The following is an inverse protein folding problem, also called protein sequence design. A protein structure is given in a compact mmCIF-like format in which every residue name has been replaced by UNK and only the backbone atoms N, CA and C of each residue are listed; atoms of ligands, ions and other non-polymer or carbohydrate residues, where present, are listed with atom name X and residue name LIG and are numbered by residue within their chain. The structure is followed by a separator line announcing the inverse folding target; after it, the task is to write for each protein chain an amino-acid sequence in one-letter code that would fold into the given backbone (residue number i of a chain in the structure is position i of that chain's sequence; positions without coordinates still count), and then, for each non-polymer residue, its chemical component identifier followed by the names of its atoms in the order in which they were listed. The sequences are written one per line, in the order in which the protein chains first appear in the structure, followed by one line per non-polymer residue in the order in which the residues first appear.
data_IF_765212331228
#
_entry.id   IF_765212331228
#
_cell.length_a   1.000
_cell.length_b   1.000
_cell.length_c   1.000
_cell.angle_alpha   90.00
_cell.angle_beta   90.00
_cell.angle_gamma   90.00
#
_symmetry.space_group_name_H-M   'P 1'
#
loop_
_entity.id
_entity.type
_entity.pdbx_description
1 polymer ?
#
# COMPACT_ATOMS: atom_id res chain seq x y z
N UNK A 1 15.51 52.05 43.47
CA UNK A 1 15.63 51.20 42.95
C UNK A 1 14.60 50.37 42.11
N UNK A 2 15.03 50.22 41.02
CA UNK A 2 13.50 49.62 40.06
C UNK A 2 13.38 48.55 40.34
N UNK A 3 12.96 47.30 40.50
CA UNK A 3 13.42 45.99 40.27
C UNK A 3 12.28 45.76 38.94
N UNK A 4 13.49 45.15 38.13
CA UNK A 4 13.00 44.74 36.69
C UNK A 4 12.06 43.00 36.89
N UNK A 5 10.84 42.92 36.84
CA UNK A 5 10.18 41.48 37.10
C UNK A 5 11.26 40.73 35.73
N UNK A 6 11.39 39.51 35.94
CA UNK A 6 11.84 38.69 34.18
C UNK A 6 10.45 38.13 34.31
N UNK A 7 9.78 38.35 33.32
CA UNK A 7 8.39 37.44 32.66
C UNK A 7 9.18 36.37 31.81
N UNK A 8 9.00 35.42 32.48
CA UNK A 8 9.42 33.56 31.74
C UNK A 8 7.98 33.15 31.47
N UNK A 9 8.27 33.62 30.15
CA UNK A 9 7.21 32.56 29.38
C UNK A 9 7.68 31.15 29.09
N UNK A 10 6.39 30.11 29.63
CA UNK A 10 6.53 29.25 29.28
C UNK A 10 6.80 28.05 27.59
N UNK A 11 7.93 27.77 27.52
CA UNK A 11 7.90 26.96 26.37
C UNK A 11 6.88 25.74 26.18
N UNK A 12 5.82 26.20 25.34
CA UNK A 12 5.27 25.03 25.46
C UNK A 12 5.69 23.98 24.36
N UNK A 13 6.21 23.10 24.22
CA UNK A 13 6.75 21.62 23.82
C UNK A 13 5.06 21.22 23.19
N UNK A 14 4.92 21.85 22.30
CA UNK A 14 4.06 20.97 20.57
C UNK A 14 4.69 19.68 20.68
N UNK A 15 3.86 18.24 21.17
CA UNK A 15 4.40 17.17 20.83
C UNK A 15 3.93 17.46 19.72
N UNK A 16 4.65 17.07 18.37
CA UNK A 16 4.32 16.84 16.93
C UNK A 16 3.59 15.59 17.34
N UNK A 17 2.00 15.40 16.83
CA UNK A 17 1.27 14.40 16.61
C UNK A 17 2.46 13.03 16.01
N UNK A 18 2.02 11.64 16.59
CA UNK A 18 3.00 10.34 15.43
C UNK A 18 2.02 9.75 15.26
N UNK A 19 1.88 8.75 14.10
CA UNK A 19 0.75 7.50 14.21
C UNK A 19 1.29 6.77 14.66
N UNK A 20 0.33 5.71 14.72
CA UNK A 20 0.77 4.32 15.54
C UNK A 20 1.95 3.49 14.54
N UNK A 21 3.12 3.75 15.37
CA UNK A 21 4.09 3.04 15.07
C UNK A 21 3.83 1.21 15.12
N UNK A 22 3.24 0.88 14.29
CA UNK A 22 3.27 -0.81 14.60
C UNK A 22 3.94 -1.67 14.09
N UNK A 23 4.93 -2.32 14.95
CA UNK A 23 5.78 -3.13 14.51
C UNK A 23 4.86 -4.25 13.43
N UNK A 24 5.95 -4.76 11.76
CA UNK A 24 5.27 -5.67 10.56
C UNK A 24 4.61 -6.59 11.30
N UNK A 25 3.78 -7.23 10.33
CA UNK A 25 3.72 -8.28 10.48
C UNK A 25 4.40 -9.28 10.15
N UNK A 26 4.51 -10.54 10.43
CA UNK A 26 5.48 -11.56 9.74
C UNK A 26 5.23 -11.95 8.18
N UNK A 27 6.28 -12.41 7.35
CA UNK A 27 6.17 -12.18 6.10
C UNK A 27 4.90 -14.03 5.57
N UNK A 28 4.38 -13.31 4.50
CA UNK A 28 3.25 -14.62 4.68
C UNK A 28 2.73 -14.74 3.04
N UNK A 29 3.88 -15.35 2.49
CA UNK A 29 3.30 -15.54 1.02
C UNK A 29 2.17 -16.13 0.20
N UNK A 30 1.49 -16.36 -0.37
CA UNK A 30 0.47 -17.26 -0.97
C UNK A 30 1.34 -18.54 -1.60
N UNK A 31 0.62 -19.58 -0.77
CA UNK A 31 0.60 -21.24 -1.15
C UNK A 31 0.38 -21.45 -2.34
N UNK A 32 -0.72 -20.93 -2.84
CA UNK A 32 -1.26 -21.44 -4.53
C UNK A 32 -0.34 -20.72 -5.76
N UNK A 33 0.37 -19.76 -5.38
CA UNK A 33 1.37 -19.55 -6.54
C UNK A 33 2.83 -18.95 -6.08
N UNK A 34 3.55 -18.68 -6.73
CA UNK A 34 4.93 -18.11 -6.64
C UNK A 34 4.76 -16.86 -6.90
N UNK A 35 4.96 -15.84 -6.26
CA UNK A 35 5.63 -14.18 -7.03
C UNK A 35 7.02 -13.58 -6.33
N UNK A 36 7.63 -14.69 -6.20
CA UNK A 36 8.69 -13.94 -5.88
C UNK A 36 9.60 -13.42 -6.75
N UNK A 37 9.18 -13.72 -8.26
CA UNK A 37 10.10 -13.30 -9.11
C UNK A 37 8.91 -11.88 -9.71
N UNK A 38 7.69 -11.98 -9.22
CA UNK A 38 6.52 -11.17 -10.11
C UNK A 38 6.11 -9.47 -9.50
N UNK A 39 6.38 -9.81 -8.13
CA UNK A 39 5.61 -8.50 -6.98
C UNK A 39 6.54 -7.84 -7.61
N UNK A 40 5.51 -6.22 -7.69
CA UNK A 40 5.88 -5.10 -7.53
C UNK A 40 7.14 -4.49 -6.27
N UNK A 41 8.01 -3.44 -7.00
CA UNK A 41 8.75 -2.72 -6.17
C UNK A 41 8.39 -1.53 -6.17
N UNK A 42 9.04 -0.58 -4.93
CA UNK A 42 8.37 0.74 -4.60
C UNK A 42 9.41 1.57 -4.63
N UNK A 43 9.01 2.89 -4.63
CA UNK A 43 9.81 4.21 -4.21
C UNK A 43 8.52 5.24 -3.22
N UNK A 44 9.19 5.63 -2.47
CA UNK A 44 8.28 6.93 -2.01
C UNK A 44 8.70 8.33 -1.58
N UNK A 45 8.05 8.92 -2.85
CA UNK A 45 9.33 10.47 -2.77
C UNK A 45 9.21 10.95 -1.89
N UNK A 46 9.86 11.86 -1.14
CA UNK A 46 10.64 12.68 -0.33
C UNK A 46 8.80 13.84 -0.09
N UNK A 47 8.02 14.09 -0.71
CA UNK A 47 6.98 14.80 -0.60
C UNK A 47 5.81 14.09 -0.12
N UNK A 48 5.63 12.85 0.53
CA UNK A 48 4.66 12.33 0.55
C UNK A 48 5.05 11.56 2.56
N UNK A 49 4.33 10.70 2.70
CA UNK A 49 4.23 10.10 3.68
C UNK A 49 4.91 8.44 3.19
N UNK A 50 5.71 7.61 3.88
CA UNK A 50 6.17 6.10 4.20
C UNK A 50 5.24 5.45 4.22
N UNK A 51 5.03 4.38 4.09
CA UNK A 51 3.99 3.05 4.39
C UNK A 51 4.24 2.83 5.95
N UNK A 52 3.14 2.21 6.54
CA UNK A 52 3.31 2.19 7.87
C UNK A 52 2.09 0.92 7.77
N UNK A 53 1.88 0.30 9.21
CA UNK A 53 0.79 -1.31 8.69
C UNK A 53 -0.07 -0.41 9.48
N UNK A 54 -1.53 -1.03 8.34
CA UNK A 54 -2.96 -0.33 8.87
C UNK A 54 -3.48 -0.98 9.94
N UNK A 55 -2.78 -2.72 10.38
CA UNK A 55 -3.31 -3.04 11.22
C UNK A 55 -2.38 -4.14 12.27
N UNK A 56 -2.15 -3.83 13.45
CA UNK A 56 -1.10 -3.76 14.44
C UNK A 56 -1.29 -5.95 14.19
N UNK A 57 -0.32 -6.26 15.04
CA UNK A 57 -0.07 -7.46 15.25
C UNK A 57 -1.33 -8.18 16.40
N UNK A 58 -1.63 -7.33 17.02
CA UNK A 58 -3.16 -7.73 18.24
C UNK A 58 -3.94 -7.36 17.57
N UNK A 59 -3.93 -7.09 16.08
CA UNK A 59 -5.52 -6.75 15.37
C UNK A 59 -6.14 -5.23 15.58
N UNK A 60 -5.23 -4.45 16.55
CA UNK A 60 -5.78 -3.08 16.63
C UNK A 60 -5.87 -2.40 15.03
N UNK A 61 -6.59 -1.43 14.49
CA UNK A 61 -6.38 -0.43 13.60
C UNK A 61 -5.62 0.40 14.12
N UNK A 62 -4.74 0.79 12.83
CA UNK A 62 -4.03 2.17 12.82
C UNK A 62 -5.23 3.28 13.33
N UNK A 63 -4.44 4.03 14.25
CA UNK A 63 -5.34 5.03 14.71
C UNK A 63 -5.54 6.39 13.05
N UNK A 64 -4.50 6.34 12.34
CA UNK A 64 -3.90 7.08 11.31
C UNK A 64 -3.34 8.56 11.99
N UNK A 65 -2.71 10.07 10.75
CA UNK A 65 -2.81 11.03 11.28
C UNK A 65 -3.60 12.12 10.74
N UNK A 66 -3.99 13.20 11.24
CA UNK A 66 -5.09 14.48 10.49
C UNK A 66 -4.24 15.08 9.28
N UNK A 67 -4.95 15.02 8.20
CA UNK A 67 -3.59 15.50 7.37
C UNK A 67 -4.11 16.84 7.17
N UNK A 68 -3.15 17.76 8.35
CA UNK A 68 -3.07 19.25 9.15
C UNK A 68 -1.27 18.80 9.33
N UNK A 69 -0.66 20.40 9.21
CA UNK A 69 0.31 20.59 9.33
C UNK A 69 1.82 20.13 8.81
N UNK A 70 2.64 20.04 9.13
CA UNK A 70 3.75 19.54 7.92
C UNK A 70 3.39 18.45 7.01
N UNK A 71 3.04 17.63 5.91
CA UNK A 71 2.87 17.09 4.40
C UNK A 71 3.39 16.02 5.15
N UNK A 72 4.03 15.70 5.31
CA UNK A 72 5.32 14.18 5.63
C UNK A 72 5.62 14.41 7.64
N UNK A 73 4.78 15.25 7.88
CA UNK A 73 5.62 15.62 9.57
C UNK A 73 4.74 14.49 10.05
N UNK A 74 5.61 13.55 11.06
CA UNK A 74 5.04 12.34 11.50
C UNK A 74 4.90 10.98 10.94
N UNK A 75 5.30 10.84 9.90
CA UNK A 75 4.56 9.40 8.90
C UNK A 75 6.35 9.46 7.85
N UNK A 76 7.11 9.74 8.44
CA UNK A 76 8.57 9.52 7.41
C UNK A 76 9.39 8.30 8.51
N UNK A 77 9.28 7.62 9.09
CA UNK A 77 10.27 6.83 9.72
C UNK A 77 11.16 6.27 9.23
N UNK A 78 12.28 6.76 9.46
CA UNK A 78 13.39 6.09 8.66
C UNK A 78 13.88 4.15 8.63
N UNK A 79 13.45 3.40 9.39
CA UNK A 79 12.90 2.50 9.63
C UNK A 79 11.95 1.71 9.32
N UNK A 80 10.95 2.49 8.14
CA UNK A 80 9.60 2.00 7.87
C UNK A 80 9.45 0.40 7.10
N UNK A 81 10.19 -0.20 6.95
CA UNK A 81 10.23 -1.49 6.49
C UNK A 81 10.20 -2.20 7.64
N UNK A 82 10.31 -1.90 9.17
CA UNK A 82 9.93 -2.71 10.19
C UNK A 82 8.19 -2.35 10.66
N UNK A 83 8.23 -1.32 9.62
CA UNK A 83 7.11 -0.71 10.49
C UNK A 83 5.70 -0.63 9.28
N UNK A 84 6.14 -1.37 8.25
CA UNK A 84 4.90 -1.75 7.36
C UNK A 84 4.71 -3.12 6.22
N UNK A 85 3.80 -3.34 5.84
CA UNK A 85 3.22 -4.46 5.43
C UNK A 85 2.74 -4.18 3.90
N UNK A 86 3.01 -4.55 2.92
CA UNK A 86 2.02 -5.08 1.58
C UNK A 86 1.58 -5.93 1.76
N UNK A 87 0.46 -5.96 2.01
CA UNK A 87 -0.87 -6.67 1.41
C UNK A 87 -1.14 -7.03 0.14
N UNK A 88 -1.06 -8.67 0.16
CA UNK A 88 -1.29 -9.42 -0.91
C UNK A 88 -2.78 -9.77 -1.33
N UNK A 89 -3.08 -9.93 -2.46
CA UNK A 89 -4.33 -10.71 -2.65
C UNK A 89 -4.32 -10.95 -4.36
N UNK A 90 -4.65 -11.98 -4.91
CA UNK A 90 -4.77 -12.76 -6.07
C UNK A 90 -6.12 -13.26 -6.48
N UNK A 91 -6.59 -13.73 -7.76
CA UNK A 91 -7.23 -14.71 -8.44
C UNK A 91 -6.24 -15.58 -9.42
N UNK A 92 -6.46 -16.58 -9.71
CA UNK A 92 -6.43 -16.65 -11.40
C UNK A 92 -7.55 -17.92 -11.31
N UNK A 93 -7.13 -17.83 -13.08
CA UNK A 93 -8.20 -18.93 -13.55
C UNK A 93 -7.91 -19.38 -14.49
N UNK A 94 -8.08 -20.32 -15.17
CA UNK A 94 -7.64 -20.99 -16.68
C UNK A 94 -8.73 -20.45 -17.47
N UNK A 95 -8.73 -20.29 -18.80
CA UNK A 95 -9.13 -20.18 -20.12
C UNK A 95 -8.59 -20.64 -21.22
N UNK A 96 -8.76 -21.85 -22.08
CA UNK A 96 -8.26 -22.46 -22.94
C UNK A 96 -7.20 -23.97 -22.09
N UNK A 97 -6.07 -23.15 -22.52
CA UNK A 97 -4.62 -23.74 -22.27
C UNK A 97 -4.04 -22.66 -21.76
N UNK A 98 -4.02 -21.86 -21.59
CA UNK A 98 -3.73 -20.26 -20.54
C UNK A 98 -4.34 -20.31 -19.12
N UNK A 99 -3.48 -19.23 -17.93
CA UNK A 99 -3.93 -19.11 -16.88
C UNK A 99 -3.62 -17.99 -16.91
N UNK A 100 -4.45 -17.29 -16.60
CA UNK A 100 -4.60 -15.91 -16.28
C UNK A 100 -4.33 -15.60 -14.51
N UNK A 101 -3.59 -14.70 -13.93
CA UNK A 101 -3.66 -14.20 -12.71
C UNK A 101 -4.20 -12.93 -12.65
N UNK A 102 -4.10 -12.18 -11.56
CA UNK A 102 -4.88 -10.49 -11.24
C UNK A 102 -4.13 -11.09 -9.74
N UNK A 103 -3.13 -9.96 -9.85
CA UNK A 103 -2.19 -9.54 -8.11
C UNK A 103 -2.40 -8.35 -7.57
N UNK A 104 -3.17 -8.20 -6.67
CA UNK A 104 -3.02 -6.87 -6.09
C UNK A 104 -2.56 -6.65 -4.59
N UNK A 105 -1.33 -5.31 -4.66
CA UNK A 105 -0.49 -5.29 -3.72
C UNK A 105 -0.76 -3.65 -3.05
N UNK A 106 -1.31 -3.52 -1.69
CA UNK A 106 -2.08 -3.07 -1.31
C UNK A 106 -0.92 -2.17 0.19
N UNK A 107 -0.63 -0.63 -0.21
CA UNK A 107 0.08 -0.20 1.05
C UNK A 107 -0.79 0.61 1.98
N UNK A 108 -0.02 0.41 2.97
CA UNK A 108 -1.48 1.53 3.60
C UNK A 108 -0.22 2.82 4.15
N UNK A 109 -0.98 3.86 4.40
CA UNK A 109 -0.17 5.16 4.60
C UNK A 109 -1.50 6.05 5.76
N UNK A 110 -0.20 6.87 7.30
CA UNK A 110 -1.26 7.01 7.95
C UNK A 110 -2.03 8.42 7.56
N UNK A 111 -1.50 8.88 6.83
CA UNK A 111 -2.65 10.00 5.94
C UNK A 111 -2.42 10.11 4.80
N UNK A 112 -3.52 10.97 4.03
CA UNK A 112 -3.03 12.01 2.76
C UNK A 112 -2.97 13.07 2.72
N UNK A 113 -2.27 14.02 2.26
CA UNK A 113 -2.46 15.34 2.41
C UNK A 113 -1.97 16.44 1.31
N UNK A 114 -3.00 16.95 0.99
CA UNK A 114 -2.64 18.13 -0.01
C UNK A 114 -1.59 19.26 0.06
N UNK A 115 -2.00 19.76 1.07
CA UNK A 115 -0.76 21.25 1.60
C UNK A 115 -1.12 20.93 3.10
N UNK A 116 0.03 22.17 3.68
CA UNK A 116 0.09 22.31 4.89
C UNK A 116 -1.12 23.00 5.59
N UNK A 117 -1.75 23.55 4.72
CA UNK A 117 -3.45 24.16 5.40
C UNK A 117 -4.31 23.27 5.69
N UNK A 118 -4.03 22.09 4.76
CA UNK A 118 -5.02 20.57 4.64
C UNK A 118 -4.94 20.22 3.37
N UNK A 119 -6.37 19.50 3.46
CA UNK A 119 -6.96 18.75 2.24
C UNK A 119 -6.26 17.30 2.62
N UNK A 120 -7.31 16.43 1.86
CA UNK A 120 -6.89 15.29 2.16
C UNK A 120 -7.55 14.45 3.04
N UNK A 121 -7.02 13.31 3.64
CA UNK A 121 -8.01 12.44 4.47
C UNK A 121 -6.97 11.74 5.30
N UNK A 122 -7.27 11.53 6.53
CA UNK A 122 -6.66 10.50 7.70
C UNK A 122 -6.55 9.13 7.06
N UNK A 123 -5.86 8.04 7.15
CA UNK A 123 -5.48 7.39 6.24
C UNK A 123 -5.44 7.12 5.03
N UNK A 124 -4.68 5.94 4.13
CA UNK A 124 -4.77 6.21 2.54
C UNK A 124 -4.39 4.77 2.27
N UNK A 125 -4.90 3.83 1.45
CA UNK A 125 -4.88 2.93 0.72
C UNK A 125 -4.24 3.27 -0.72
N UNK A 126 -3.13 3.38 -0.61
CA UNK A 126 -2.99 2.72 -2.41
C UNK A 126 -2.51 1.05 -2.75
N UNK A 127 -2.57 0.90 -4.21
CA UNK A 127 -2.16 -0.61 -4.29
C UNK A 127 -1.75 -0.52 -5.91
N UNK A 128 -0.45 -1.67 -6.08
CA UNK A 128 -0.14 -1.40 -7.52
C UNK A 128 -1.07 -3.31 -7.82
N UNK A 129 -1.27 -3.49 -9.31
CA UNK A 129 -1.34 -4.54 -9.77
C UNK A 129 -0.45 -5.06 -10.86
N UNK A 130 -0.36 -6.33 -10.52
CA UNK A 130 0.56 -7.43 -11.21
C UNK A 130 -0.09 -8.16 -12.37
N UNK A 131 -0.12 -8.26 -13.36
CA UNK A 131 -1.19 -9.36 -14.23
C UNK A 131 -0.01 -10.06 -15.17
N UNK A 132 -0.18 -11.75 -14.63
CA UNK A 132 0.21 -12.72 -15.23
C UNK A 132 -0.30 -13.25 -16.22
N UNK A 133 0.07 -13.78 -17.58
CA UNK A 133 -0.41 -14.90 -18.65
C UNK A 133 0.66 -16.29 -18.33
N UNK A 134 0.24 -17.59 -17.86
CA UNK A 134 1.20 -18.47 -17.56
C UNK A 134 2.23 -18.52 -16.76
N UNK A 135 2.45 -17.24 -15.05
CA UNK A 135 3.06 -16.88 -14.61
C UNK A 135 4.42 -16.20 -15.45
N UNK A 136 4.42 -15.10 -16.64
CA UNK A 136 4.68 -14.29 -16.80
C UNK A 136 4.20 -13.02 -16.97
N UNK A 137 4.60 -11.86 -16.38
CA UNK A 137 3.98 -10.33 -16.09
C UNK A 137 3.97 -9.87 -17.62
N UNK A 138 2.59 -9.60 -17.92
CA UNK A 138 2.21 -8.71 -18.78
C UNK A 138 1.80 -7.15 -19.12
N UNK A 139 1.18 -7.02 -17.60
CA UNK A 139 0.54 -5.60 -17.21
C UNK A 139 1.12 -5.88 -15.56
N UNK A 140 1.05 -4.49 -15.81
CA UNK A 140 1.30 -3.89 -14.27
C UNK A 140 0.32 -2.60 -14.13
N UNK A 141 -0.28 -2.29 -12.68
CA UNK A 141 -1.53 -1.54 -12.66
C UNK A 141 -0.71 -0.71 -11.77
N UNK A 142 -1.15 0.71 -11.65
CA UNK A 142 -1.34 1.66 -10.10
C UNK A 142 -2.12 2.13 -9.91
N UNK A 143 -2.61 2.48 -8.72
CA UNK A 143 -3.71 3.31 -8.32
C UNK A 143 -3.21 4.83 -8.14
N UNK A 144 -4.52 5.38 -8.60
CA UNK A 144 -4.53 7.02 -8.44
C UNK A 144 -5.70 7.50 -8.50
N UNK A 145 -5.97 8.12 -7.32
CA UNK A 145 -7.48 9.05 -7.47
C UNK A 145 -8.61 8.02 -7.19
N UNK A 146 -8.51 6.78 -6.76
CA UNK A 146 -9.82 5.60 -6.83
C UNK A 146 -9.50 4.81 -8.00
N UNK A 147 -9.18 5.12 -8.45
CA UNK A 147 -9.06 4.16 -10.49
C UNK A 147 -7.40 3.83 -10.29
N UNK A 148 -7.75 2.35 -11.14
CA UNK A 148 -6.10 2.06 -11.33
C UNK A 148 -5.68 2.02 -12.66
N UNK A 149 -4.70 2.24 -12.89
CA UNK A 149 -4.02 2.74 -14.17
C UNK A 149 -3.34 1.37 -15.12
N UNK A 150 -3.44 0.52 -15.52
CA UNK A 150 -2.63 -0.47 -16.41
C UNK A 150 -1.51 0.11 -17.72
N UNK A 151 -0.50 -0.56 -17.14
CA UNK A 151 0.51 -0.65 -18.45
C UNK A 151 0.87 -1.83 -18.96
N UNK A 152 1.55 -1.63 -20.28
CA UNK A 152 1.62 -3.09 -20.49
C UNK A 152 3.42 -3.18 -19.77
N UNK A 153 4.27 -4.40 -19.35
CA UNK A 153 5.31 -4.88 -19.09
C UNK A 153 6.14 -4.21 -19.84
N UNK A 154 6.24 -4.73 -20.84
CA UNK A 154 7.47 -4.22 -22.29
C UNK A 154 7.25 -2.72 -22.32
N UNK A 155 6.82 -1.94 -21.67
CA UNK A 155 6.94 -0.24 -21.82
C UNK A 155 7.48 0.08 -20.39
N UNK A 156 8.04 -0.62 -19.46
CA UNK A 156 8.46 -0.37 -17.92
C UNK A 156 9.90 -0.70 -17.75
N UNK A 157 10.72 0.12 -16.72
CA UNK A 157 11.55 0.44 -16.51
C UNK A 157 11.88 -1.28 -15.63
N UNK A 158 12.72 -2.35 -15.62
CA UNK A 158 12.33 -3.10 -14.38
C UNK A 158 13.92 -2.78 -13.41
N UNK A 159 13.59 -3.39 -11.76
CA UNK A 159 14.47 -3.31 -11.28
C UNK A 159 14.69 -5.07 -11.01
N UNK A 160 15.86 -5.71 -11.45
CA UNK A 160 15.80 -7.12 -10.86
C UNK A 160 15.01 -7.89 -11.95
N UNK A 161 13.97 -7.51 -12.50
CA UNK A 161 12.83 -8.38 -13.47
C UNK A 161 11.46 -7.80 -12.68
N UNK A 162 11.59 -6.92 -11.66
CA UNK A 162 10.37 -6.24 -11.02
C UNK A 162 9.96 -4.99 -11.66
N UNK A 163 8.46 -4.79 -11.71
CA UNK A 163 8.03 -3.64 -12.06
C UNK A 163 8.13 -2.41 -11.09
N UNK A 164 8.68 -1.47 -11.56
CA UNK A 164 9.15 -0.33 -10.50
C UNK A 164 7.56 0.93 -10.50
N UNK A 165 7.05 0.93 -8.94
CA UNK A 165 6.12 1.87 -9.26
C UNK A 165 6.51 2.93 -7.57
N UNK A 166 5.65 3.81 -8.19
CA UNK A 166 6.68 5.13 -7.53
C UNK A 166 5.33 5.88 -6.72
N UNK A 167 5.07 6.05 -5.06
CA UNK A 167 4.45 7.00 -4.28
C UNK A 167 4.58 7.95 -4.33
N UNK A 168 4.05 9.10 -4.94
CA UNK A 168 4.12 10.61 -5.08
C UNK A 168 3.15 11.67 -5.13
N UNK A 169 3.22 12.84 -4.46
CA UNK A 169 2.65 14.12 -4.59
C UNK A 169 1.80 13.97 -6.21
N UNK A 170 0.58 14.13 -6.05
CA UNK A 170 0.08 14.88 -7.61
C UNK A 170 -0.33 15.81 -7.94
N UNK A 171 0.99 16.25 -8.20
CA UNK A 171 0.75 17.99 -8.23
C UNK A 171 -0.02 18.94 -7.31
N UNK A 172 -1.46 19.54 -7.47
CA UNK A 172 -1.28 20.51 -6.45
C UNK A 172 -2.62 19.76 -5.23
N UNK A 173 -3.08 18.11 -5.62
CA UNK A 173 -4.32 17.07 -4.93
C UNK A 173 -3.41 16.65 -3.99
N UNK A 174 -3.88 15.43 -3.68
CA UNK A 174 -3.02 14.20 -2.42
C UNK A 174 -2.04 13.29 -3.31
N UNK A 175 -2.20 12.15 -2.89
CA UNK A 175 -0.75 11.81 -3.45
C UNK A 175 -1.17 10.33 -4.07
N UNK A 176 -0.86 9.71 -5.09
CA UNK A 176 -1.08 8.60 -6.02
C UNK A 176 0.01 7.80 -6.05
N UNK A 177 -0.37 6.85 -6.77
CA UNK A 177 0.89 5.77 -7.51
C UNK A 177 0.84 6.39 -8.90
N UNK A 178 2.22 5.87 -9.61
CA UNK A 178 2.53 6.10 -10.88
C UNK A 178 3.98 5.21 -11.06
N UNK A 179 3.98 4.71 -12.43
CA UNK A 179 4.70 3.92 -12.69
C UNK A 179 6.14 4.58 -12.73
N UNK A 180 7.41 4.55 -12.31
CA UNK A 180 8.50 4.73 -12.29
C UNK A 180 9.34 5.20 -13.96
N UNK A 181 9.81 6.23 -13.60
CA UNK A 181 10.84 6.43 -15.38
C UNK A 181 11.58 5.56 -15.82
N UNK A 182 11.87 5.70 -16.52
CA UNK A 182 13.36 5.52 -17.21
C UNK A 182 14.60 6.14 -16.50
N UNK A 183 15.49 5.43 -16.24
CA UNK A 183 16.87 5.85 -14.92
C UNK A 183 16.48 6.24 -14.05
N UNK A 184 14.66 6.57 -13.17
CA UNK A 184 14.66 6.98 -12.18
C UNK A 184 15.21 6.26 -10.42
N UNK A 185 15.94 7.15 -9.89
CA UNK A 185 16.78 6.75 -8.52
C UNK A 185 15.41 7.01 -7.81
N UNK A 186 15.48 5.78 -6.47
CA UNK A 186 14.52 6.12 -5.70
C UNK A 186 15.37 7.11 -4.38
N UNK A 187 13.69 7.83 -4.22
CA UNK A 187 14.45 8.67 -2.93
C UNK A 187 14.02 8.45 -1.58
N UNK A 188 13.76 6.88 -1.57
CA UNK A 188 13.87 6.54 -0.01
C UNK A 188 15.01 6.42 0.68
N UNK A 189 15.28 6.21 1.90
CA UNK A 189 16.75 6.32 2.73
C UNK A 189 17.03 4.86 2.15
N UNK A 190 16.75 4.22 1.68
CA UNK A 190 17.23 2.68 1.30
C UNK A 190 18.03 2.81 -0.14
N UNK A 191 17.88 3.83 -1.06
CA UNK A 191 18.47 4.13 -2.32
C UNK A 191 18.21 2.99 -3.19
N UNK A 192 17.04 2.27 -3.09
CA UNK A 192 16.93 1.58 -3.85
C UNK A 192 15.16 1.04 -3.98
N UNK A 193 14.59 0.91 -4.68
CA UNK A 193 13.32 0.83 -4.92
C UNK A 193 13.01 -0.76 -4.01
N UNK A 194 12.07 -0.56 -3.17
CA UNK A 194 11.67 -2.03 -2.07
C UNK A 194 10.39 -2.07 -1.60
N UNK A 195 10.16 -3.28 -1.02
CA UNK A 195 8.48 -3.65 -1.15
C UNK A 195 8.61 -4.25 0.50
N UNK A 196 7.80 -3.72 1.42
CA UNK A 196 7.82 -3.60 2.78
C UNK A 196 7.00 -5.15 2.36
N UNK A 197 7.43 -5.68 3.86
CA UNK A 197 6.86 -7.25 3.85
C UNK A 197 5.51 -7.78 3.65
N UNK A 198 5.55 -8.47 2.05
CA UNK A 198 4.47 -9.31 2.11
C UNK A 198 3.83 -9.95 2.27
N UNK A 199 2.10 -9.94 2.58
CA UNK A 199 1.34 -10.87 3.53
C UNK A 199 0.03 -10.89 2.47
N UNK A 200 0.05 -12.43 2.35
CA UNK A 200 -0.78 -12.78 1.68
C UNK A 200 -2.16 -12.40 2.46
N UNK A 201 -3.41 -12.50 1.89
CA UNK A 201 -4.96 -11.92 2.50
C UNK A 201 -5.27 -13.40 3.34
N UNK A 202 -4.57 -14.16 2.84
CA UNK A 202 -5.22 -15.72 3.50
C UNK A 202 -4.61 -16.26 3.85
N UNK A 203 -3.15 -15.64 4.48
CA UNK A 203 -1.78 -16.16 4.74
C UNK A 203 -1.50 -15.33 6.66
N UNK A 204 -1.98 -14.27 6.54
CA UNK A 204 -1.85 -12.68 7.29
C UNK A 204 -2.60 -13.51 8.62
N UNK A 205 -1.34 -13.23 9.69
CA UNK A 205 -2.02 -14.15 11.00
C UNK A 205 -1.44 -12.69 11.98
N UNK A 206 -1.96 -12.40 13.08
CA UNK A 206 -1.71 -12.01 14.10
C UNK A 206 -0.88 -12.54 15.41
N UNK A 207 -0.76 -11.69 16.69
CA UNK A 207 -0.38 -12.82 17.71
C UNK A 207 -1.76 -13.20 18.50
N UNK A 208 -1.61 -14.75 18.27
CA UNK A 208 -2.43 -14.81 19.04
C UNK A 208 -3.99 -15.00 18.16
N UNK A 209 -4.19 -14.34 17.08
CA UNK A 209 -4.95 -13.82 15.75
C UNK A 209 -5.21 -15.11 14.71
N UNK A 210 -5.96 -15.40 14.84
CA UNK A 210 -5.69 -16.74 12.86
C UNK A 210 -5.94 -15.52 11.96
N UNK A 211 -5.78 -16.40 10.78
CA UNK A 211 -6.18 -15.75 9.51
C UNK A 211 -7.56 -15.03 9.07
N UNK A 212 -8.27 -15.81 9.49
CA UNK A 212 -9.77 -15.73 9.79
C UNK A 212 -9.95 -13.86 10.75
N UNK A 213 -9.45 -14.36 11.82
CA UNK A 213 -10.06 -13.32 12.59
C UNK A 213 -9.11 -11.88 11.83
N UNK A 214 -7.72 -11.90 11.49
CA UNK A 214 -7.41 -10.58 10.95
C UNK A 214 -8.27 -9.89 9.78
N UNK A 215 -8.45 -11.26 9.06
CA UNK A 215 -9.14 -10.61 7.73
C UNK A 215 -10.61 -10.12 7.93
N UNK A 216 -11.18 -10.93 8.83
CA UNK A 216 -12.32 -10.31 9.46
C UNK A 216 -12.30 -8.63 10.06
N UNK A 217 -11.44 -8.41 10.85
CA UNK A 217 -10.63 -6.93 11.06
C UNK A 217 -10.66 -5.78 9.84
N UNK A 218 -9.86 -6.49 9.66
CA UNK A 218 -9.66 -5.41 7.88
C UNK A 218 -10.82 -5.58 6.95
N UNK A 219 -11.53 -6.47 7.24
CA UNK A 219 -13.08 -5.93 6.40
C UNK A 219 -14.25 -4.98 7.13
N UNK A 220 -13.71 -5.17 8.42
CA UNK A 220 -14.82 -4.24 8.85
C UNK A 220 -14.29 -2.80 9.61
N UNK A 221 -13.00 -2.58 9.07
CA UNK A 221 -12.86 -1.40 10.02
C UNK A 221 -13.11 -0.14 8.92
N UNK A 222 -13.51 0.88 9.53
CA UNK A 222 -13.64 2.11 8.89
C UNK A 222 -11.69 2.58 8.25
N UNK A 223 -11.56 2.60 7.62
CA UNK A 223 -10.42 4.05 7.22
C UNK A 223 -11.03 5.43 6.85
N UNK A 224 -12.37 5.81 6.48
CA UNK A 224 -12.81 6.75 6.13
C UNK A 224 -12.82 7.01 4.59
N UNK A 225 -11.85 8.13 3.93
CA UNK A 225 -12.27 7.72 2.48
C UNK A 225 -11.53 6.69 1.91
N UNK A 226 -10.25 6.24 2.28
CA UNK A 226 -9.78 5.07 2.19
C UNK A 226 -9.84 3.77 2.03
N UNK A 227 -10.03 3.26 1.24
CA UNK A 227 -10.65 2.08 0.79
C UNK A 227 -9.52 0.37 0.48
N UNK A 228 -9.40 -0.24 1.57
CA UNK A 228 -8.90 -1.54 1.20
C UNK A 228 -9.23 -2.33 0.10
N UNK A 229 -8.52 -2.24 -1.40
CA UNK A 229 -8.58 -3.02 -2.63
C UNK A 229 -8.83 -4.53 -2.60
N UNK A 230 -7.86 -5.03 -1.60
CA UNK A 230 -8.43 -6.65 -1.29
C UNK A 230 -9.60 -7.32 -0.56
N UNK A 231 -10.27 -6.22 0.70
CA UNK A 231 -11.75 -6.68 1.39
C UNK A 231 -12.44 -7.59 0.50
N UNK A 232 -12.77 -8.66 0.94
CA UNK A 232 -13.73 -10.02 0.16
C UNK A 232 -15.25 -9.37 -0.32
N UNK A 233 -15.68 -8.19 0.34
CA UNK A 233 -16.62 -7.50 -0.71
C UNK A 233 -16.43 -6.58 -1.95
N UNK A 234 -15.09 -6.61 -2.59
CA UNK A 234 -14.52 -5.36 -3.35
C UNK A 234 -13.75 -6.24 -4.45
N UNK A 235 -12.78 -7.31 -3.97
CA UNK A 235 -11.63 -7.57 -4.67
C UNK A 235 -12.32 -8.60 -6.16
N UNK A 236 -13.39 -9.11 -5.77
CA UNK A 236 -13.71 -9.48 -7.30
C UNK A 236 -14.50 -8.26 -8.41
N UNK A 237 -14.83 -7.43 -7.83
CA UNK A 237 -15.24 -6.36 -8.82
C UNK A 237 -13.83 -5.16 -8.95
N UNK A 238 -12.94 -5.00 -8.37
CA UNK A 238 -11.85 -4.49 -8.58
C UNK A 238 -11.23 -5.49 -9.46
N UNK A 239 -11.21 -6.86 -9.40
CA UNK A 239 -10.56 -7.75 -10.53
C UNK A 239 -10.80 -7.08 -11.87
N UNK A 240 -12.20 -7.95 -12.20
CA UNK A 240 -12.68 -7.25 -13.16
C UNK A 240 -12.91 -5.77 -14.02
N UNK A 241 -13.05 -5.00 -12.83
CA UNK A 241 -13.25 -3.78 -13.19
C UNK A 241 -11.80 -3.25 -14.14
N UNK A 242 -10.84 -3.77 -13.35
CA UNK A 242 -9.46 -2.85 -13.82
C UNK A 242 -8.50 -4.37 -14.71
N UNK A 243 -9.01 -5.60 -14.69
CA UNK A 243 -8.16 -6.72 -15.97
C UNK A 243 -7.85 -5.87 -17.49
N UNK A 244 -6.72 -6.48 -17.64
CA UNK A 244 -5.94 -6.06 -19.35
C UNK A 244 -7.08 -6.01 -20.10
N UNK A 245 -7.57 -5.91 -21.36
CA UNK A 245 -7.70 -6.16 -22.48
C UNK A 245 -7.60 -7.51 -22.99
N UNK A 246 -8.33 -8.48 -22.93
CA UNK A 246 -8.08 -9.50 -23.17
C UNK A 246 -7.67 -10.78 -22.35
N UNK A 247 -7.92 -10.36 -21.06
CA UNK A 247 -8.18 -10.95 -19.91
C UNK A 247 -9.41 -11.59 -19.43
N UNK A 248 -9.71 -12.62 -19.32
CA UNK A 248 -11.05 -13.36 -19.24
C UNK A 248 -11.87 -13.24 -17.97
N UNK A 249 -12.41 -13.06 -17.72
CA UNK A 249 -13.40 -12.77 -16.25
C UNK A 249 -13.11 -13.33 -15.16
N UNK A 250 -12.73 -12.60 -14.39
CA UNK A 250 -12.62 -13.61 -12.62
C UNK A 250 -13.57 -13.95 -12.48
N UNK A 251 -14.08 -14.89 -11.85
CA UNK A 251 -15.34 -15.69 -10.99
C UNK A 251 -15.05 -15.83 -9.43
N UNK A 252 -16.32 -15.80 -8.81
CA UNK A 252 -16.66 -16.14 -7.10
C UNK A 252 -15.75 -17.09 -7.39
N UNK A 253 -15.50 -18.74 -7.85
CA UNK A 253 -15.02 -19.60 -8.46
C UNK A 253 -13.68 -19.65 -8.55
N UNK A 254 -13.07 -18.48 -9.21
CA UNK A 254 -12.04 -18.31 -9.40
C UNK A 254 -11.30 -17.82 -8.11
N UNK A 255 -11.88 -17.02 -7.46
CA UNK A 255 -11.13 -16.49 -5.86
C UNK A 255 -11.23 -17.92 -4.70
N UNK A 256 -11.98 -18.66 -5.18
CA UNK A 256 -12.29 -20.33 -4.06
C UNK A 256 -11.33 -21.27 -4.54
N UNK A 257 -10.64 -21.01 -5.63
CA UNK A 257 -9.54 -21.86 -6.27
C UNK A 257 -8.25 -21.48 -5.83
N UNK A 258 -7.88 -19.59 -6.08
CA UNK A 258 -6.90 -18.82 -5.57
C UNK A 258 -7.17 -19.37 -3.77
N UNK A 259 -7.73 -19.49 -2.86
CA UNK A 259 -7.32 -19.46 -1.18
C UNK A 259 -6.51 -20.86 -1.36
N UNK A 260 -5.78 -20.69 0.06
CA UNK A 260 -4.80 -22.10 0.26
C UNK A 260 -5.83 -23.66 0.37
#
# INVERSE_FOLDING_TARGET
MKAFAALTLPLILVSAARGDDFPRLEEALPRTVDIRSTYPVFDFDTDGCLPSAGIARDGRQNSGLKPTGSITGGCRAGNFLDLSNTLHRHACLRSGTDTYCGHFYALYFLKDQATVLGGGHRHDWEHAAVWTKNGVVTHAGYSAHGKLYNVEVAQLPPQYGHVKIVYHKDGVTTHAMRMAKAGEVAENGYGQFVTPTIISWYELRGDGLTNEQMRNKLNAYDYGSATIPLRDNNFLTNLNTYRPAGYPEFTAASLEASKP
#
